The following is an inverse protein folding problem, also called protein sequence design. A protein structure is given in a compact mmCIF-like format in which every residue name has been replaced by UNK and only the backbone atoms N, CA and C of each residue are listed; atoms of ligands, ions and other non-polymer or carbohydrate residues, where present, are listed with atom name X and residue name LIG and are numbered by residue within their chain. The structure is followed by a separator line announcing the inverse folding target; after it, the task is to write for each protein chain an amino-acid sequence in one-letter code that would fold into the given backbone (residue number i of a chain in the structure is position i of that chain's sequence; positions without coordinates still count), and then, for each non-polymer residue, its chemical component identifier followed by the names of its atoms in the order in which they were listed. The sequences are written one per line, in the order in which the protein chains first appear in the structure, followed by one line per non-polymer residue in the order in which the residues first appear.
data_IF_221547276481
#
_entry.id   IF_221547276481
#
_cell.length_a   1.000
_cell.length_b   1.000
_cell.length_c   1.000
_cell.angle_alpha   90.00
_cell.angle_beta   90.00
_cell.angle_gamma   90.00
#
_symmetry.space_group_name_H-M   'P 1'
#
loop_
_entity.id
_entity.type
_entity.pdbx_description
1 polymer ?
#
# COMPACT_ATOMS: atom_id res chain seq x y z
N UNK A 1 -60.51 -34.76 -7.19
CA UNK A 1 -61.69 -35.03 -6.13
C UNK A 1 -61.74 -36.63 -6.14
N UNK A 2 -61.31 -37.01 -4.61
CA UNK A 2 -61.82 -37.80 -3.57
C UNK A 2 -61.15 -39.33 -3.96
N UNK A 3 -61.03 -40.17 -2.95
CA UNK A 3 -60.86 -40.21 -1.75
C UNK A 3 -60.18 -41.31 -1.20
N UNK A 4 -59.33 -41.91 0.02
CA UNK A 4 -59.07 -42.91 0.10
C UNK A 4 -58.33 -42.83 1.76
N UNK A 5 -58.86 -43.10 2.50
CA UNK A 5 -58.61 -43.37 3.96
C UNK A 5 -58.72 -44.82 4.02
N UNK A 6 -57.56 -44.74 5.48
CA UNK A 6 -57.59 -46.13 6.13
C UNK A 6 -56.80 -46.74 5.55
N UNK A 7 -55.82 -47.74 6.15
CA UNK A 7 -55.36 -47.92 7.51
C UNK A 7 -53.88 -48.45 7.85
N UNK A 8 -53.56 -48.06 9.51
CA UNK A 8 -52.86 -49.30 9.63
C UNK A 8 -51.15 -49.56 9.45
N UNK A 9 -50.25 -48.84 10.63
CA UNK A 9 -49.05 -49.20 10.48
C UNK A 9 -49.40 -50.26 11.13
N UNK A 10 -48.11 -51.36 11.30
CA UNK A 10 -46.90 -51.32 12.17
C UNK A 10 -45.46 -51.54 11.99
N UNK A 11 -44.99 -50.92 12.53
CA UNK A 11 -43.60 -51.24 13.15
C UNK A 11 -42.58 -52.35 12.42
N UNK A 12 -41.23 -51.72 11.74
CA UNK A 12 -40.11 -52.22 11.62
C UNK A 12 -39.11 -52.05 12.27
N UNK A 13 -38.48 -52.09 13.54
CA UNK A 13 -37.31 -52.11 14.08
C UNK A 13 -36.25 -50.52 13.89
N UNK A 14 -36.13 -49.98 15.35
CA UNK A 14 -35.59 -48.96 15.70
C UNK A 14 -33.83 -49.77 15.24
N UNK A 15 -32.85 -49.44 14.27
CA UNK A 15 -31.54 -49.46 14.59
C UNK A 15 -30.66 -48.99 15.67
N UNK A 16 -30.73 -49.53 16.53
CA UNK A 16 -29.98 -50.00 17.37
C UNK A 16 -28.70 -48.84 17.36
N UNK A 17 -28.69 -47.62 18.01
CA UNK A 17 -27.54 -47.23 18.67
C UNK A 17 -26.39 -47.69 19.32
N UNK A 18 -25.30 -48.73 18.41
CA UNK A 18 -24.02 -48.83 19.39
C UNK A 18 -23.14 -47.93 20.10
N UNK A 19 -23.38 -48.08 21.26
CA UNK A 19 -22.56 -47.02 21.95
C UNK A 19 -20.59 -47.47 21.92
N UNK A 20 -20.02 -46.80 20.65
CA UNK A 20 -18.96 -46.60 20.75
C UNK A 20 -18.04 -45.69 21.62
N UNK A 21 -17.72 -45.89 22.67
CA UNK A 21 -16.40 -45.63 23.99
C UNK A 21 -15.86 -44.58 23.74
N UNK A 22 -16.12 -43.63 24.93
CA UNK A 22 -15.80 -42.71 25.09
C UNK A 22 -14.16 -42.26 25.36
N UNK A 23 -13.30 -43.54 25.38
CA UNK A 23 -11.89 -44.31 26.15
C UNK A 23 -11.26 -44.17 24.82
N UNK A 24 -11.46 -43.63 23.28
CA UNK A 24 -10.50 -43.40 22.10
C UNK A 24 -9.93 -41.84 22.05
N UNK A 25 -10.56 -41.37 23.06
CA UNK A 25 -10.06 -39.93 22.55
C UNK A 25 -8.56 -39.07 23.66
N UNK A 26 -8.33 -40.20 24.31
CA UNK A 26 -7.13 -40.09 25.37
C UNK A 26 -5.80 -40.12 24.91
N UNK A 27 -5.74 -41.07 23.61
CA UNK A 27 -4.02 -41.39 23.54
C UNK A 27 -3.48 -40.56 22.27
N UNK A 28 -4.21 -40.03 21.89
CA UNK A 28 -3.97 -38.96 20.17
C UNK A 28 -3.55 -37.62 20.46
N UNK A 29 -3.69 -37.55 21.65
CA UNK A 29 -3.53 -35.50 22.51
C UNK A 29 -2.18 -35.25 22.86
N UNK A 30 -1.76 -36.55 22.95
CA UNK A 30 -0.01 -35.91 23.55
C UNK A 30 1.50 -36.20 22.74
N UNK A 31 1.04 -36.38 21.65
CA UNK A 31 2.51 -36.21 20.55
C UNK A 31 2.80 -35.31 19.38
N UNK A 32 1.46 -34.10 19.29
CA UNK A 32 1.25 -33.04 18.75
C UNK A 32 2.11 -32.07 19.31
N UNK A 33 2.87 -31.94 20.99
CA UNK A 33 2.86 -30.88 21.71
C UNK A 33 4.16 -30.56 21.55
N UNK A 34 5.35 -30.94 21.15
CA UNK A 34 6.83 -31.11 21.02
C UNK A 34 7.40 -30.39 20.03
N UNK A 35 7.12 -29.94 18.93
CA UNK A 35 7.65 -28.78 18.01
C UNK A 35 7.34 -27.60 18.00
N UNK A 36 6.93 -26.84 19.16
CA UNK A 36 7.10 -25.54 19.29
C UNK A 36 8.32 -24.85 20.39
N UNK A 37 9.76 -25.62 19.47
CA UNK A 37 11.00 -24.55 20.05
C UNK A 37 10.13 -23.10 19.35
N UNK A 38 10.44 -22.43 20.65
CA UNK A 38 11.13 -20.83 19.98
C UNK A 38 11.94 -20.84 18.96
N UNK A 39 11.52 -20.52 17.97
CA UNK A 39 12.61 -20.05 16.94
C UNK A 39 13.16 -18.85 17.61
N UNK A 40 14.65 -19.47 18.33
CA UNK A 40 15.46 -17.60 18.92
C UNK A 40 15.59 -17.19 16.97
N UNK A 41 14.51 -16.63 17.00
CA UNK A 41 14.93 -15.11 16.23
C UNK A 41 15.81 -14.51 17.06
N UNK A 42 16.99 -14.59 16.85
CA UNK A 42 18.23 -13.38 16.90
C UNK A 42 17.44 -12.47 16.83
N UNK A 43 17.22 -11.83 17.92
CA UNK A 43 16.83 -10.17 18.05
C UNK A 43 18.15 -9.11 17.45
N UNK A 44 17.60 -9.23 15.82
CA UNK A 44 19.12 -8.45 15.36
C UNK A 44 19.67 -7.56 15.90
N UNK A 45 20.61 -7.40 16.43
CA UNK A 45 21.32 -6.64 17.39
C UNK A 45 21.31 -5.28 16.45
N UNK A 46 20.80 -5.03 17.49
CA UNK A 46 20.49 -3.09 17.11
C UNK A 46 21.74 -2.49 16.71
N UNK A 47 21.96 -2.87 15.38
CA UNK A 47 22.80 -1.86 14.67
C UNK A 47 22.54 -0.12 15.60
N UNK A 48 23.43 -0.26 16.08
CA UNK A 48 23.27 1.50 16.59
C UNK A 48 23.88 2.18 15.54
N UNK A 49 23.42 2.71 14.71
CA UNK A 49 23.58 3.81 13.77
C UNK A 49 24.12 4.99 14.13
N UNK A 50 25.25 5.50 14.39
CA UNK A 50 25.64 6.99 14.98
C UNK A 50 26.02 7.32 13.37
N UNK A 51 24.79 8.07 12.89
CA UNK A 51 24.57 8.78 11.56
C UNK A 51 24.05 10.15 12.39
N UNK A 52 25.18 10.80 12.14
CA UNK A 52 24.84 12.97 12.32
C UNK A 52 23.53 13.06 11.31
N UNK A 53 22.30 12.98 11.63
CA UNK A 53 21.65 13.63 10.63
C UNK A 53 21.97 15.55 10.32
N UNK A 54 22.16 15.54 9.13
CA UNK A 54 21.38 17.37 8.39
C UNK A 54 20.09 17.84 9.68
N UNK A 55 20.74 18.98 9.96
CA UNK A 55 19.99 20.25 10.20
C UNK A 55 18.31 19.89 9.54
N UNK A 56 17.21 20.34 9.79
CA UNK A 56 16.05 20.52 9.04
C UNK A 56 16.11 21.09 7.89
N UNK A 57 16.87 22.34 7.31
CA UNK A 57 17.45 23.51 6.38
C UNK A 57 18.40 22.21 5.50
N UNK A 58 19.40 21.73 5.86
CA UNK A 58 19.88 20.75 5.52
C UNK A 58 19.17 19.61 4.48
N UNK A 59 18.78 19.00 5.47
CA UNK A 59 17.59 17.93 4.73
C UNK A 59 16.82 18.08 3.95
N UNK A 60 16.11 19.74 4.24
CA UNK A 60 15.15 20.44 2.35
C UNK A 60 16.38 20.65 1.59
N UNK A 61 17.20 21.24 2.23
CA UNK A 61 18.02 21.58 0.61
C UNK A 61 18.46 20.37 -0.12
N UNK A 62 18.99 19.00 0.39
CA UNK A 62 19.18 18.08 -0.43
C UNK A 62 17.91 17.14 -0.84
N UNK A 63 16.76 17.10 -0.35
CA UNK A 63 15.35 16.54 -0.86
C UNK A 63 15.40 17.41 -1.89
N UNK A 64 15.39 18.95 -2.05
CA UNK A 64 15.13 19.35 -2.97
C UNK A 64 16.32 19.24 -4.49
N UNK A 65 17.75 19.49 -4.00
CA UNK A 65 18.62 18.98 -5.10
C UNK A 65 18.39 17.49 -5.90
N UNK A 66 17.70 16.53 -5.20
CA UNK A 66 17.54 14.99 -5.33
C UNK A 66 16.22 14.75 -6.43
N UNK A 67 15.40 16.62 -6.44
CA UNK A 67 14.01 16.71 -7.35
C UNK A 67 14.73 17.18 -9.15
N UNK A 68 15.70 17.59 -8.86
CA UNK A 68 16.44 17.96 -9.80
C UNK A 68 16.98 16.16 -10.90
N UNK A 69 17.58 15.58 -10.42
CA UNK A 69 18.09 14.37 -10.74
C UNK A 69 16.88 13.32 -11.33
N UNK A 70 15.59 13.52 -10.02
CA UNK A 70 14.57 12.71 -10.37
C UNK A 70 13.20 13.01 -11.92
N UNK A 71 13.57 14.15 -11.81
CA UNK A 71 12.67 15.00 -13.02
C UNK A 71 13.48 14.34 -14.85
N UNK A 72 14.85 14.31 -14.54
CA UNK A 72 15.98 14.14 -15.54
C UNK A 72 15.42 12.86 -15.69
N UNK A 73 15.31 11.84 -14.82
CA UNK A 73 14.95 10.25 -15.26
C UNK A 73 13.61 9.93 -15.74
N UNK A 74 12.38 11.15 -15.42
CA UNK A 74 11.28 10.32 -16.15
C UNK A 74 11.33 10.40 -17.39
N UNK A 75 11.35 11.42 -17.74
CA UNK A 75 11.23 11.12 -19.62
C UNK A 75 11.46 10.01 -19.84
N UNK A 76 13.04 9.79 -19.83
CA UNK A 76 13.61 7.99 -20.73
C UNK A 76 12.98 7.11 -19.98
N UNK A 77 12.23 6.73 -18.27
CA UNK A 77 11.63 5.75 -18.32
C UNK A 77 9.94 5.51 -18.64
N UNK A 78 9.46 6.72 -18.92
CA UNK A 78 8.11 7.50 -19.74
C UNK A 78 8.23 6.77 -21.09
N UNK A 79 9.15 7.00 -21.86
CA UNK A 79 9.47 6.43 -23.19
C UNK A 79 9.82 4.57 -23.33
N UNK A 80 10.45 4.37 -22.07
CA UNK A 80 10.86 3.14 -22.02
C UNK A 80 9.35 2.24 -21.93
N UNK A 81 8.73 2.90 -21.38
CA UNK A 81 7.17 2.23 -21.06
C UNK A 81 5.83 2.18 -21.68
N UNK A 82 6.48 3.39 -23.08
CA UNK A 82 5.28 3.95 -23.95
C UNK A 82 3.71 4.73 -23.09
N UNK A 83 4.93 5.57 -22.17
CA UNK A 83 3.86 6.52 -21.32
C UNK A 83 4.09 7.99 -21.63
N UNK A 84 2.53 8.57 -22.76
CA UNK A 84 2.95 9.84 -23.18
C UNK A 84 2.96 10.84 -22.19
N UNK A 85 1.83 10.35 -20.88
CA UNK A 85 1.30 11.30 -20.29
C UNK A 85 1.31 10.53 -18.59
N UNK A 86 2.16 11.62 -17.79
CA UNK A 86 1.70 10.74 -16.20
C UNK A 86 1.21 11.91 -15.47
N UNK A 87 -0.28 11.95 -14.54
CA UNK A 87 -0.87 12.74 -13.77
C UNK A 87 -0.53 12.03 -12.18
N UNK A 88 0.00 12.86 -11.12
CA UNK A 88 -0.14 12.33 -10.01
C UNK A 88 -1.13 13.42 -9.43
N UNK A 89 -1.83 12.97 -8.28
CA UNK A 89 -2.95 13.85 -7.55
C UNK A 89 -2.69 13.62 -6.28
N UNK A 90 -2.54 14.70 -5.61
CA UNK A 90 -2.39 14.85 -3.72
C UNK A 90 -3.52 15.51 -3.36
N UNK A 91 -4.46 14.98 -2.55
CA UNK A 91 -5.13 15.26 -2.03
C UNK A 91 -5.19 15.78 -0.67
N UNK A 92 -5.44 17.00 -0.46
CA UNK A 92 -5.44 17.39 1.06
C UNK A 92 -5.70 16.53 2.11
N UNK A 93 -4.48 16.32 3.49
CA UNK A 93 -4.29 14.81 3.99
C UNK A 93 -4.49 13.68 3.91
N UNK A 94 -4.60 13.21 2.46
CA UNK A 94 -4.38 12.16 2.04
C UNK A 94 -3.35 12.07 0.78
N UNK A 95 -2.05 12.03 1.33
CA UNK A 95 -1.02 12.01 0.53
C UNK A 95 -0.65 11.20 -0.45
N UNK A 96 -0.31 11.43 -1.83
CA UNK A 96 0.19 10.12 -2.67
C UNK A 96 1.48 9.95 -2.33
N UNK A 97 1.69 8.97 -2.14
CA UNK A 97 3.02 8.53 -2.22
C UNK A 97 4.17 8.77 -2.94
N UNK A 98 3.81 9.39 -4.02
CA UNK A 98 4.95 9.66 -5.12
C UNK A 98 5.02 11.51 -4.99
N UNK A 99 4.05 11.77 -4.14
CA UNK A 99 4.45 13.62 -4.07
C UNK A 99 5.64 14.04 -3.87
N UNK A 100 6.21 13.32 -2.87
CA UNK A 100 7.31 13.34 -1.97
C UNK A 100 8.66 12.98 -2.94
N UNK A 101 8.72 12.38 -4.23
CA UNK A 101 9.49 12.13 -4.82
C UNK A 101 9.65 12.80 -6.56
N UNK A 102 8.24 14.06 -6.61
CA UNK A 102 8.31 14.49 -7.81
C UNK A 102 8.20 15.85 -7.73
N UNK A 103 7.72 16.40 -6.36
CA UNK A 103 7.38 18.00 -5.98
C UNK A 103 8.04 18.36 -4.61
N UNK A 104 8.11 19.62 -4.84
CA UNK A 104 9.32 20.11 -3.17
C UNK A 104 8.72 19.89 -2.07
N UNK A 105 9.40 19.27 -1.31
CA UNK A 105 9.20 19.38 0.26
C UNK A 105 8.58 20.56 1.03
N UNK A 106 7.02 20.70 0.66
CA UNK A 106 6.40 22.06 1.34
C UNK A 106 4.51 21.23 2.27
N UNK A 107 4.27 21.68 2.78
CA UNK A 107 2.77 21.44 3.14
C UNK A 107 2.04 21.62 1.69
N UNK A 108 1.32 20.48 1.28
CA UNK A 108 0.48 20.30 0.35
C UNK A 108 -1.28 20.48 1.10
N UNK A 109 -1.75 21.67 1.28
CA UNK A 109 -2.94 21.70 2.12
C UNK A 109 -3.91 22.85 0.84
N UNK A 110 -3.89 22.55 -0.40
CA UNK A 110 -4.55 22.87 -1.35
C UNK A 110 -5.72 22.85 -1.79
N UNK A 111 -6.20 21.57 -1.35
CA UNK A 111 -7.23 20.83 -1.67
C UNK A 111 -7.09 19.70 -2.48
N UNK A 112 -6.70 20.07 -3.99
CA UNK A 112 -6.15 19.12 -4.68
C UNK A 112 -5.00 19.40 -5.89
N UNK A 113 -3.74 19.32 -5.46
CA UNK A 113 -2.84 19.42 -6.16
C UNK A 113 -2.52 18.44 -7.27
N UNK A 114 -2.32 18.96 -8.21
CA UNK A 114 -2.16 17.83 -9.99
C UNK A 114 -1.06 18.52 -10.38
N UNK A 115 0.16 17.03 -10.70
CA UNK A 115 0.76 17.56 -11.24
C UNK A 115 1.28 16.89 -12.26
N UNK A 116 1.35 17.22 -13.51
CA UNK A 116 1.00 16.04 -15.05
C UNK A 116 2.76 16.52 -15.47
N UNK A 117 3.16 15.47 -15.89
CA UNK A 117 4.29 15.55 -17.12
C UNK A 117 4.07 14.89 -18.31
N UNK A 118 4.74 15.28 -18.96
CA UNK A 118 4.07 15.35 -20.98
C UNK A 118 5.07 15.11 -21.66
N UNK A 119 5.48 13.81 -22.46
CA UNK A 119 6.61 13.92 -22.96
C UNK A 119 6.07 14.73 -24.42
N UNK A 120 6.67 15.80 -24.87
CA UNK A 120 6.14 16.57 -26.21
C UNK A 120 7.15 15.91 -27.04
N UNK A 121 7.91 15.07 -26.95
CA UNK A 121 8.47 14.30 -28.15
C UNK A 121 9.93 15.08 -28.20
N UNK A 122 10.59 16.17 -27.67
CA UNK A 122 11.65 16.95 -27.45
C UNK A 122 11.89 16.78 -25.83
N UNK A 123 11.35 17.22 -24.88
CA UNK A 123 11.22 17.30 -23.67
C UNK A 123 10.26 16.57 -23.12
N UNK A 124 10.28 16.95 -21.66
CA UNK A 124 9.45 16.50 -20.03
C UNK A 124 9.13 17.80 -20.17
N UNK A 125 7.60 17.92 -20.39
CA UNK A 125 7.05 19.01 -19.73
C UNK A 125 6.03 19.01 -18.68
N UNK A 126 6.40 19.60 -17.79
CA UNK A 126 6.06 19.54 -16.24
C UNK A 126 4.78 20.72 -15.86
N UNK A 127 3.56 20.35 -15.12
CA UNK A 127 2.84 21.62 -14.83
C UNK A 127 2.19 20.73 -13.82
N UNK A 128 2.14 21.98 -12.82
CA UNK A 128 1.44 21.61 -11.71
C UNK A 128 0.29 22.72 -11.33
N UNK A 129 -1.13 22.28 -11.06
CA UNK A 129 -2.14 23.08 -10.67
C UNK A 129 -2.03 22.75 -8.99
N UNK A 130 -2.29 23.40 -8.73
CA UNK A 130 -1.74 23.56 -7.03
C UNK A 130 -2.67 24.56 -6.41
N UNK A 131 -3.19 24.56 -4.86
CA UNK A 131 -3.97 25.80 -4.41
C UNK A 131 -2.96 26.94 -3.89
N UNK A 132 -1.42 26.29 -3.69
CA UNK A 132 -0.68 27.69 -3.79
C UNK A 132 0.64 27.60 -4.41
N UNK A 133 0.88 29.07 -5.45
CA UNK A 133 2.09 29.05 -6.45
C UNK A 133 2.89 29.44 -6.02
N UNK A 134 4.13 28.54 -5.40
CA UNK A 134 5.54 29.13 -4.48
C UNK A 134 7.02 29.25 -5.82
N UNK A 135 7.80 30.12 -4.93
CA UNK A 135 8.77 30.03 -6.11
C UNK A 135 10.18 28.91 -6.00
N UNK A 136 9.88 27.62 -4.73
CA UNK A 136 10.61 26.58 -5.39
C UNK A 136 9.69 25.68 -6.11
N UNK A 137 8.23 25.73 -5.76
CA UNK A 137 7.46 25.15 -7.50
C UNK A 137 8.12 25.42 -8.46
N UNK A 138 7.78 26.70 -8.82
CA UNK A 138 7.80 27.38 -10.23
C UNK A 138 9.45 26.57 -10.82
N UNK A 139 10.37 26.44 -9.72
CA UNK A 139 11.51 25.59 -10.41
C UNK A 139 11.43 24.88 -10.99
N UNK A 140 10.35 23.60 -10.86
CA UNK A 140 10.09 22.41 -11.56
C UNK A 140 9.25 22.59 -12.11
N UNK A 141 8.09 23.22 -11.89
CA UNK A 141 6.50 23.18 -12.57
C UNK A 141 6.16 24.65 -13.49
N UNK A 142 5.49 24.37 -14.53
CA UNK A 142 4.52 25.42 -14.98
C UNK A 142 3.23 25.36 -14.31
N UNK A 143 3.12 26.09 -13.49
CA UNK A 143 2.44 26.51 -12.72
C UNK A 143 1.80 27.91 -13.03
N UNK A 144 0.14 28.10 -12.81
CA UNK A 144 -0.44 29.50 -12.88
C UNK A 144 -0.08 30.44 -11.98
N UNK A 145 -0.20 32.00 -11.85
CA UNK A 145 -0.17 32.68 -10.99
C UNK A 145 -1.49 32.77 -10.45
N UNK A 146 -1.80 33.12 -9.04
CA UNK A 146 -3.21 33.14 -7.88
C UNK A 146 -3.21 34.42 -8.69
#
# INVERSE_FOLDING_TARGET
MSFEAHSTQPHRGLRRCRPTSLARVLVLGAVLTTACAPADTSRSAEASYEFELPNWSEQVMLREAWLETRHEMLLPMMRQYDIDMWIIVNEEFHDDPLTEYIAPPRPYTGGRDIFVFVDTGEQLRSVAITGFSEVNLKRFFESPDE
#
